data_IF_056939999116
#
_entry.id   IF_056939999116
#
_cell.length_a   1.000
_cell.length_b   1.000
_cell.length_c   1.000
_cell.angle_alpha   90.00
_cell.angle_beta   90.00
_cell.angle_gamma   90.00
#
_symmetry.space_group_name_H-M   'P 1'
#
loop_
_entity.id
_entity.type
_entity.pdbx_description
1 polymer ?
#
# COMPACT_ATOMS: atom_id res chain seq x y z
N UNK A 1 -15.13 -35.38 -1.98
CA UNK A 1 -14.94 -34.27 -1.33
C UNK A 1 -15.72 -33.32 -2.61
N UNK A 2 -16.75 -32.25 -2.55
CA UNK A 2 -17.55 -31.05 -3.11
C UNK A 2 -16.29 -29.67 -2.52
N UNK A 3 -15.12 -29.67 -3.53
CA UNK A 3 -14.94 -28.37 -3.55
C UNK A 3 -15.75 -27.24 -3.03
N UNK A 4 -16.06 -26.44 -1.98
CA UNK A 4 -17.17 -25.41 -1.48
C UNK A 4 -16.18 -24.45 -2.32
N UNK A 5 -16.82 -24.04 -3.68
CA UNK A 5 -17.02 -22.56 -4.42
C UNK A 5 -17.05 -21.59 -3.44
N UNK A 6 -16.02 -21.09 -2.34
CA UNK A 6 -16.01 -20.29 -1.88
C UNK A 6 -16.43 -18.87 -2.97
N UNK A 7 -17.71 -18.34 -2.86
CA UNK A 7 -17.75 -17.13 -4.08
C UNK A 7 -16.69 -16.14 -3.81
N UNK A 8 -15.88 -15.72 -4.82
CA UNK A 8 -15.08 -14.80 -4.29
C UNK A 8 -15.12 -13.46 -3.87
N UNK A 9 -14.75 -12.84 -2.68
CA UNK A 9 -15.10 -11.68 -1.94
C UNK A 9 -14.50 -10.83 -2.88
N UNK A 10 -15.71 -10.19 -3.55
CA UNK A 10 -15.98 -9.20 -4.42
C UNK A 10 -15.07 -7.90 -3.84
N UNK A 11 -15.59 -7.50 -2.64
CA UNK A 11 -14.65 -6.55 -1.76
C UNK A 11 -12.69 -6.55 -1.93
N UNK A 12 -12.77 -7.88 -1.55
CA UNK A 12 -11.20 -8.05 -1.49
C UNK A 12 -10.74 -7.85 -3.11
N UNK A 13 -11.65 -8.17 -3.89
CA UNK A 13 -11.02 -8.15 -5.10
C UNK A 13 -10.83 -6.82 -5.81
N UNK A 14 -11.98 -5.92 -5.21
CA UNK A 14 -11.84 -4.87 -5.65
C UNK A 14 -10.42 -3.89 -5.04
N UNK A 15 -10.51 -4.11 -3.46
CA UNK A 15 -9.35 -3.56 -2.97
C UNK A 15 -7.96 -4.16 -3.84
N UNK A 16 -7.78 -5.23 -4.15
CA UNK A 16 -6.46 -5.94 -5.01
C UNK A 16 -6.12 -5.37 -6.37
N UNK A 17 -7.53 -5.03 -6.61
CA UNK A 17 -7.25 -4.08 -7.97
C UNK A 17 -7.12 -3.10 -8.12
N UNK A 18 -7.46 -2.11 -6.84
CA UNK A 18 -7.00 -0.27 -6.58
C UNK A 18 -5.29 -0.94 -5.75
N UNK A 19 -5.27 -1.60 -5.34
CA UNK A 19 -3.43 -1.99 -5.23
C UNK A 19 -2.48 -1.58 -6.09
N UNK A 20 -2.96 -2.92 -6.99
CA UNK A 20 -2.39 -2.69 -8.62
C UNK A 20 -2.30 -1.78 -9.26
N UNK A 21 -3.34 -1.26 -9.61
CA UNK A 21 -3.34 0.12 -10.30
C UNK A 21 -2.12 1.20 -9.06
N UNK A 22 -2.38 1.38 -8.26
CA UNK A 22 -1.27 2.42 -7.11
C UNK A 22 -0.31 1.62 -7.65
N UNK A 23 0.18 0.37 -7.82
CA UNK A 23 1.74 -0.44 -7.68
C UNK A 23 1.97 0.47 -9.61
N UNK A 24 1.33 0.26 -10.56
CA UNK A 24 1.45 0.59 -11.67
C UNK A 24 2.03 2.37 -11.86
N UNK A 25 1.20 3.05 -11.63
CA UNK A 25 0.84 4.46 -11.13
C UNK A 25 2.40 4.91 -10.73
N UNK A 26 2.71 4.43 -9.86
CA UNK A 26 3.74 4.40 -8.56
C UNK A 26 4.71 4.66 -10.59
N UNK A 27 5.15 2.88 -10.44
CA UNK A 27 6.02 2.77 -11.62
C UNK A 27 6.81 3.66 -13.08
N UNK A 28 5.15 3.87 -13.53
CA UNK A 28 5.03 4.95 -14.48
C UNK A 28 5.46 6.37 -14.32
N UNK A 29 5.12 6.68 -12.35
CA UNK A 29 6.04 8.04 -12.10
C UNK A 29 7.13 7.97 -11.84
N UNK A 30 7.86 6.74 -11.94
CA UNK A 30 9.42 6.32 -12.27
C UNK A 30 10.16 6.28 -10.31
N UNK A 31 9.14 5.59 -9.86
CA UNK A 31 9.49 4.85 -8.42
C UNK A 31 10.41 3.57 -9.06
N UNK A 32 11.61 3.55 -8.75
CA UNK A 32 12.57 2.40 -9.08
C UNK A 32 12.08 1.59 -8.44
N UNK A 33 11.20 1.29 -6.90
CA UNK A 33 11.03 0.03 -6.65
C UNK A 33 9.38 0.23 -6.31
N UNK A 34 8.50 -0.26 -6.67
CA UNK A 34 6.68 -0.15 -6.17
C UNK A 34 6.34 -1.62 -6.17
N UNK A 35 5.68 -1.81 -5.33
CA UNK A 35 5.17 -3.43 -4.38
C UNK A 35 3.97 -2.78 -3.60
N UNK A 36 3.05 -4.19 -3.54
CA UNK A 36 1.98 -4.56 -2.41
C UNK A 36 2.44 -4.65 -1.11
N UNK A 37 2.25 -4.73 -0.08
CA UNK A 37 2.50 -5.37 0.89
C UNK A 37 1.75 -6.54 0.92
N UNK A 38 2.90 -7.47 1.47
CA UNK A 38 2.44 -9.05 2.06
C UNK A 38 1.66 -8.94 2.84
N UNK A 39 -0.05 -9.47 2.72
CA UNK A 39 -0.79 -9.25 4.19
C UNK A 39 -1.56 -8.01 4.09
N UNK A 40 -3.37 -8.11 4.89
CA UNK A 40 -3.62 -7.04 5.15
C UNK A 40 -3.60 -6.64 6.46
N UNK A 41 -2.79 -6.73 7.40
CA UNK A 41 -3.06 -6.05 8.43
C UNK A 41 -1.39 -4.67 8.59
N UNK A 42 -0.95 -5.00 7.62
CA UNK A 42 -0.18 -3.55 7.60
C UNK A 42 -0.67 -2.64 7.58
N UNK A 43 -0.35 -1.34 7.80
CA UNK A 43 -0.42 0.01 7.62
C UNK A 43 -0.28 0.93 6.63
N UNK A 44 0.02 -0.20 5.59
CA UNK A 44 0.97 -0.40 4.25
C UNK A 44 0.21 -0.61 3.61
N UNK A 45 -0.50 -0.83 2.27
CA UNK A 45 -0.94 -1.55 0.99
C UNK A 45 -0.02 -1.44 0.07
N UNK A 46 0.44 -0.58 -0.30
CA UNK A 46 1.35 -0.36 -1.24
C UNK A 46 2.40 0.70 -1.03
N UNK A 47 3.88 -0.10 -1.50
CA UNK A 47 4.77 1.61 -1.01
C UNK A 47 5.83 1.44 -2.41
N UNK A 48 6.16 2.23 -2.53
CA UNK A 48 7.31 2.64 -3.42
C UNK A 48 8.31 3.50 -3.05
N UNK A 49 10.06 3.11 -3.63
CA UNK A 49 10.84 3.74 -3.67
C UNK A 49 11.53 4.20 -4.68
N UNK A 50 12.15 5.55 -4.28
CA UNK A 50 12.67 6.46 -5.88
C UNK A 50 14.08 6.95 -4.62
N UNK A 51 14.80 6.12 -5.82
CA UNK A 51 15.95 6.13 -4.88
C UNK A 51 16.82 7.18 -5.55
N UNK A 52 16.50 7.70 -6.86
CA UNK A 52 17.37 9.17 -7.02
C UNK A 52 16.73 10.77 -6.09
N UNK A 53 15.61 10.61 -5.89
CA UNK A 53 15.33 11.64 -5.30
C UNK A 53 15.27 11.31 -3.59
N UNK A 54 15.52 9.92 -3.20
CA UNK A 54 15.75 9.54 -1.83
C UNK A 54 14.18 9.51 -1.25
N UNK A 55 13.49 9.03 -2.15
CA UNK A 55 11.94 9.51 -1.47
C UNK A 55 11.50 7.98 -1.14
N UNK A 56 10.77 7.70 0.06
CA UNK A 56 10.01 6.26 0.02
C UNK A 56 8.49 6.71 0.07
N UNK A 57 7.42 6.62 -0.73
CA UNK A 57 6.18 6.79 -0.60
C UNK A 57 5.11 5.32 0.14
N UNK A 58 4.36 5.92 1.06
CA UNK A 58 3.95 5.03 1.75
C UNK A 58 2.56 5.09 1.42
N UNK A 59 1.52 4.08 1.24
CA UNK A 59 0.41 4.43 0.22
C UNK A 59 -0.85 3.46 1.33
N UNK A 60 -2.19 3.34 1.77
CA UNK A 60 -3.00 2.70 2.39
C UNK A 60 -3.96 3.53 0.91
N UNK A 61 -4.26 2.20 0.65
CA UNK A 61 -5.77 2.30 -0.71
C UNK A 61 -6.86 2.09 0.30
N UNK A 62 -7.93 3.27 0.57
CA UNK A 62 -9.15 3.21 0.83
C UNK A 62 -10.23 2.70 -0.38
N UNK A 63 -11.07 2.58 -0.36
CA UNK A 63 -12.38 3.19 -0.97
C UNK A 63 -12.66 4.24 -1.59
N UNK A 64 -13.34 4.85 -2.07
CA UNK A 64 -13.30 6.22 -2.81
C UNK A 64 -14.74 7.19 -1.76
N UNK A 65 -15.45 6.07 -1.11
CA UNK A 65 -16.58 6.27 -0.31
C UNK A 65 -15.99 6.47 1.19
N UNK A 66 -14.46 6.32 1.42
CA UNK A 66 -14.18 6.17 3.07
C UNK A 66 -14.34 7.53 3.51
N UNK A 67 -14.62 7.64 4.45
CA UNK A 67 -15.06 9.26 5.45
C UNK A 67 -13.62 9.75 5.79
N UNK A 68 -13.87 10.91 5.71
CA UNK A 68 -12.33 12.14 5.64
C UNK A 68 -11.96 12.06 6.74
N UNK A 69 -13.42 11.76 8.24
CA UNK A 69 -12.48 12.16 9.42
C UNK A 69 -11.78 10.40 10.05
N UNK A 70 -12.48 9.17 9.34
CA UNK A 70 -11.74 8.17 9.21
C UNK A 70 -10.28 8.32 8.73
N UNK A 71 -10.34 9.28 7.37
CA UNK A 71 -8.71 9.56 6.59
C UNK A 71 -7.81 10.03 7.98
N UNK A 72 -8.36 10.90 8.40
CA UNK A 72 -7.62 11.98 9.51
C UNK A 72 -7.17 11.09 10.50
N UNK A 73 -8.35 10.13 11.45
CA UNK A 73 -7.93 9.34 12.40
C UNK A 73 -7.09 8.07 11.86
N UNK A 74 -6.68 7.70 10.53
CA UNK A 74 -5.48 6.68 9.78
C UNK A 74 -4.55 7.35 9.99
N UNK A 75 -4.29 8.51 9.08
CA UNK A 75 -3.17 9.53 8.77
C UNK A 75 -2.70 10.01 10.31
N UNK A 76 -3.36 10.08 11.23
CA UNK A 76 -2.62 10.65 12.76
C UNK A 76 -1.97 9.16 13.63
N UNK A 77 -2.72 8.27 13.16
CA UNK A 77 -2.41 6.45 13.81
C UNK A 77 -0.97 6.43 12.87
N UNK A 78 -0.83 6.97 11.71
CA UNK A 78 0.55 6.77 11.13
C UNK A 78 1.44 8.08 10.82
N UNK A 79 1.43 9.02 11.38
CA UNK A 79 2.26 10.08 11.27
C UNK A 79 3.52 10.24 11.46
N UNK A 80 3.97 9.06 12.83
CA UNK A 80 5.56 8.37 12.86
C UNK A 80 5.93 7.99 11.32
N UNK A 81 5.35 7.41 10.70
CA UNK A 81 5.94 7.25 9.48
C UNK A 81 6.44 8.10 8.26
N UNK A 82 5.83 9.17 8.46
CA UNK A 82 6.57 10.61 8.06
C UNK A 82 7.83 10.80 8.15
N UNK A 83 8.79 11.19 7.37
CA UNK A 83 10.03 12.23 8.37
C UNK A 83 11.19 11.34 7.53
N UNK A 84 12.63 11.77 8.23
CA UNK A 84 13.54 11.58 7.61
C UNK A 84 13.69 9.46 9.15
N UNK A 85 14.17 9.04 7.72
CA UNK A 85 14.98 7.38 8.82
C UNK A 85 16.08 7.45 7.76
N UNK A 86 16.68 6.63 8.82
CA UNK A 86 18.25 5.80 8.24
C UNK A 86 17.91 4.90 7.81
N UNK A 87 18.40 4.34 6.59
CA UNK A 87 18.44 3.20 6.06
C UNK A 87 19.38 2.40 6.33
N UNK A 88 19.49 0.91 6.83
CA UNK A 88 19.96 -0.08 7.46
C UNK A 88 20.01 -1.18 5.99
N UNK A 89 20.82 -0.91 5.05
CA UNK A 89 20.86 -2.38 3.97
C UNK A 89 21.53 -3.57 4.25
N UNK A 90 21.13 -4.51 4.86
CA UNK A 90 22.05 -5.68 4.90
C UNK A 90 22.00 -7.01 3.95
N UNK A 91 23.08 -7.67 3.76
CA UNK A 91 22.88 -8.89 2.90
C UNK A 91 23.18 -10.18 3.53
N UNK A 92 22.41 -11.13 4.12
CA UNK A 92 22.66 -12.00 4.31
C UNK A 92 23.05 -13.09 3.29
#
# INVERSE_FOLDING_TARGET
MKKTDKMPNRNYEKGRRKEYKTVKALKLQGFDIAQRMAGSHSPIDVFGIDTKNKLIRLIQCKPDSYSDAKTLALYEANKGLNGKFEVIFDVQ
#
